data_IF_568190668699
#
_entry.id   IF_568190668699
#
_cell.length_a   1.000
_cell.length_b   1.000
_cell.length_c   1.000
_cell.angle_alpha   90.00
_cell.angle_beta   90.00
_cell.angle_gamma   90.00
#
_symmetry.space_group_name_H-M   'P 1'
#
loop_
_entity.id
_entity.type
_entity.pdbx_description
1 polymer ?
#
# COMPACT_ATOMS: atom_id res chain seq x y z
N UNK A 1 22.63 -7.21 -24.71
CA UNK A 1 21.12 -7.39 -25.48
C UNK A 1 20.41 -5.95 -25.77
N UNK A 2 19.61 -5.87 -27.09
CA UNK A 2 19.12 -5.35 -27.52
C UNK A 2 17.40 -6.00 -27.28
N UNK A 3 16.73 -5.02 -27.09
CA UNK A 3 15.13 -5.16 -27.13
C UNK A 3 14.42 -4.37 -27.61
N UNK A 4 13.39 -4.63 -28.96
CA UNK A 4 12.48 -3.55 -28.76
C UNK A 4 11.29 -3.90 -29.06
N UNK A 5 10.48 -2.54 -28.69
CA UNK A 5 9.25 -2.71 -28.40
C UNK A 5 7.96 -1.68 -28.32
N UNK A 6 7.14 -1.96 -28.14
CA UNK A 6 5.71 -1.12 -28.61
C UNK A 6 6.55 0.24 -27.82
N UNK A 7 6.37 1.64 -27.95
CA UNK A 7 6.81 2.46 -27.62
C UNK A 7 6.19 2.90 -26.58
N UNK A 8 5.08 3.12 -25.54
CA UNK A 8 4.24 2.77 -24.40
C UNK A 8 5.12 2.00 -23.49
N UNK A 9 5.38 0.55 -24.01
CA UNK A 9 5.78 -0.53 -23.45
C UNK A 9 7.85 -0.13 -23.07
N UNK A 10 8.04 0.53 -24.12
CA UNK A 10 9.64 0.96 -23.89
C UNK A 10 10.09 1.99 -22.75
N UNK A 11 8.75 2.67 -22.70
CA UNK A 11 8.80 3.51 -21.56
C UNK A 11 9.17 2.90 -20.28
N UNK A 12 7.81 1.87 -20.08
CA UNK A 12 8.13 1.42 -19.04
C UNK A 12 8.97 0.80 -18.73
N UNK A 13 9.69 -0.14 -19.77
CA UNK A 13 10.53 -1.07 -19.90
C UNK A 13 12.14 0.10 -19.69
N UNK A 14 12.04 1.43 -19.66
CA UNK A 14 13.42 2.24 -19.53
C UNK A 14 13.56 2.51 -18.05
N UNK A 15 12.75 2.35 -17.01
CA UNK A 15 12.78 1.83 -15.99
C UNK A 15 13.72 1.48 -15.23
N UNK A 16 14.32 0.00 -16.04
CA UNK A 16 14.88 -1.27 -15.65
C UNK A 16 16.48 -0.43 -15.88
N UNK A 17 17.50 -0.54 -15.21
CA UNK A 17 18.75 -0.06 -15.63
C UNK A 17 19.19 -1.18 -16.19
N UNK A 18 20.30 -1.16 -17.46
CA UNK A 18 21.37 -2.17 -17.80
C UNK A 18 20.75 -2.60 -19.26
N UNK A 19 19.07 -2.52 -19.75
CA UNK A 19 18.76 -3.06 -21.08
C UNK A 19 19.19 -2.28 -22.22
N UNK A 20 19.12 -2.61 -23.09
CA UNK A 20 19.46 -2.16 -24.72
C UNK A 20 17.64 -1.70 -24.92
N UNK A 21 17.13 -0.44 -25.11
CA UNK A 21 15.74 -0.72 -25.55
C UNK A 21 15.61 0.48 -26.84
N UNK A 22 14.64 0.04 -27.89
CA UNK A 22 14.47 0.83 -28.59
C UNK A 22 12.60 0.59 -28.42
N UNK A 23 12.26 2.09 -28.77
CA UNK A 23 10.85 1.95 -28.92
C UNK A 23 10.67 1.76 -30.53
N UNK A 24 9.23 1.36 -30.99
CA UNK A 24 8.56 1.56 -32.30
C UNK A 24 7.35 1.41 -32.24
N UNK A 25 6.93 2.14 -33.03
CA UNK A 25 5.46 3.06 -33.01
C UNK A 25 4.81 2.22 -33.65
N UNK A 26 5.32 1.85 -35.01
CA UNK A 26 4.61 0.75 -35.81
C UNK A 26 5.51 -0.20 -36.34
N UNK A 27 5.28 -1.92 -36.91
CA UNK A 27 6.26 -3.02 -37.19
C UNK A 27 6.98 -2.77 -38.35
N UNK A 28 6.27 -1.45 -39.16
CA UNK A 28 6.92 -0.99 -40.30
C UNK A 28 8.25 -0.22 -39.75
N UNK A 29 8.03 0.38 -38.85
CA UNK A 29 9.63 0.97 -38.05
C UNK A 29 10.68 -0.09 -38.05
N UNK A 30 10.43 -1.56 -37.54
CA UNK A 30 11.39 -2.48 -37.20
C UNK A 30 11.85 -3.16 -38.32
N UNK A 31 10.75 -3.07 -39.12
CA UNK A 31 11.45 -3.72 -40.83
C UNK A 31 12.93 -2.73 -41.31
N UNK A 32 12.21 -1.24 -40.82
CA UNK A 32 12.94 -0.16 -41.72
C UNK A 32 14.05 -0.42 -41.43
N UNK A 33 14.20 -0.61 -39.91
CA UNK A 33 15.98 -0.31 -39.39
C UNK A 33 15.94 -1.55 -39.23
N UNK A 34 15.93 -2.66 -39.75
CA UNK A 34 16.28 -4.06 -40.06
C UNK A 34 16.93 -3.98 -41.72
N UNK A 35 16.56 -3.22 -42.32
CA UNK A 35 16.94 -2.91 -43.58
C UNK A 35 18.38 -2.73 -44.31
N UNK A 36 19.24 -3.77 -44.95
CA UNK A 36 20.09 -4.44 -45.04
C UNK A 36 20.99 -2.70 -46.20
N UNK A 37 20.03 -2.21 -46.75
CA UNK A 37 20.39 -0.96 -46.73
C UNK A 37 19.58 0.46 -46.70
N UNK A 38 20.20 1.19 -46.51
CA UNK A 38 19.54 2.82 -45.70
C UNK A 38 18.67 2.32 -44.67
N UNK A 39 18.88 1.57 -43.15
CA UNK A 39 18.10 1.35 -41.93
C UNK A 39 17.91 2.77 -41.66
N UNK A 40 16.65 2.84 -41.13
CA UNK A 40 15.93 3.94 -40.33
C UNK A 40 16.70 3.42 -39.10
N UNK A 41 17.02 4.22 -38.26
CA UNK A 41 17.08 3.74 -36.55
C UNK A 41 16.22 3.90 -35.63
N UNK A 42 15.89 2.95 -35.20
CA UNK A 42 14.89 2.91 -33.76
C UNK A 42 15.20 3.94 -32.63
N UNK A 43 14.26 4.62 -32.01
CA UNK A 43 15.14 5.61 -30.75
C UNK A 43 14.89 5.03 -30.04
N UNK A 44 15.91 5.10 -28.70
CA UNK A 44 15.54 4.90 -27.63
C UNK A 44 14.27 5.76 -26.82
N UNK A 45 13.65 5.26 -25.85
CA UNK A 45 12.67 5.68 -24.86
C UNK A 45 13.59 6.85 -24.52
N UNK A 46 12.77 8.26 -24.05
CA UNK A 46 13.01 9.17 -23.34
C UNK A 46 13.66 8.62 -21.79
N UNK A 47 14.41 8.74 -21.09
CA UNK A 47 14.88 8.60 -20.20
C UNK A 47 13.87 9.24 -18.75
N UNK A 48 13.68 8.13 -17.72
CA UNK A 48 12.05 8.26 -16.88
C UNK A 48 13.08 9.47 -16.22
N UNK A 49 11.53 10.17 -15.78
CA UNK A 49 11.57 11.18 -14.63
C UNK A 49 12.06 10.83 -13.37
N UNK A 50 12.60 11.87 -12.66
CA UNK A 50 13.38 11.98 -11.69
C UNK A 50 12.29 11.04 -10.52
N UNK A 51 12.82 9.72 -10.01
CA UNK A 51 11.97 9.15 -9.08
C UNK A 51 11.87 10.08 -8.11
N UNK A 52 12.79 10.98 -7.02
CA UNK A 52 12.40 11.69 -5.84
C UNK A 52 11.28 13.09 -5.54
N UNK A 53 10.75 13.36 -7.23
CA UNK A 53 9.63 14.45 -7.42
C UNK A 53 8.61 13.65 -6.95
N UNK A 54 8.05 12.18 -6.79
CA UNK A 54 7.22 11.91 -6.09
C UNK A 54 7.05 12.06 -4.75
N UNK A 55 8.13 11.67 -4.28
CA UNK A 55 8.62 11.60 -2.73
C UNK A 55 8.10 12.53 -2.43
N UNK A 56 8.43 13.91 -2.76
CA UNK A 56 7.83 15.38 -2.01
C UNK A 56 6.37 15.63 -1.74
N UNK A 57 5.50 15.08 -2.42
CA UNK A 57 4.52 14.59 -2.49
C UNK A 57 3.76 14.08 -1.22
N UNK A 58 4.57 13.80 -0.40
CA UNK A 58 3.45 12.79 0.38
C UNK A 58 3.35 13.23 2.01
N UNK A 59 4.16 14.28 1.96
CA UNK A 59 4.00 15.33 3.44
C UNK A 59 4.89 14.90 4.19
N UNK A 60 5.72 15.45 5.18
CA UNK A 60 6.73 14.92 6.25
C UNK A 60 6.48 14.37 7.67
N UNK A 61 6.58 13.73 8.38
CA UNK A 61 6.25 13.14 9.61
C UNK A 61 6.51 14.09 10.62
N UNK A 62 7.57 15.60 10.60
CA UNK A 62 7.18 16.43 11.32
C UNK A 62 6.42 17.68 11.01
N UNK A 63 5.68 17.31 10.44
CA UNK A 63 4.65 18.04 9.99
C UNK A 63 3.29 17.39 11.45
N UNK A 64 3.58 16.57 11.61
CA UNK A 64 2.55 16.03 12.44
C UNK A 64 2.92 16.26 13.82
N UNK A 65 2.14 17.58 14.52
CA UNK A 65 2.31 17.79 15.87
C UNK A 65 2.29 17.04 17.19
N UNK A 66 3.02 16.78 18.51
CA UNK A 66 3.00 16.42 19.20
C UNK A 66 3.26 14.78 18.68
N UNK A 67 2.26 13.53 19.30
CA UNK A 67 2.40 12.43 19.01
C UNK A 67 3.58 11.68 19.41
N UNK A 68 4.25 11.73 19.83
CA UNK A 68 6.19 11.37 20.05
C UNK A 68 6.03 9.80 19.80
N UNK A 69 5.49 9.28 21.09
CA UNK A 69 5.07 8.01 21.17
C UNK A 69 4.53 7.28 19.44
N UNK A 70 3.63 8.17 19.09
CA UNK A 70 2.76 7.16 17.50
C UNK A 70 3.82 7.46 16.51
N UNK A 71 4.96 8.86 16.36
CA UNK A 71 6.31 9.01 15.45
C UNK A 71 7.39 7.54 15.44
N UNK A 72 7.54 7.80 16.76
CA UNK A 72 8.32 6.44 16.92
C UNK A 72 7.89 5.38 16.54
N UNK A 73 6.66 4.54 16.95
CA UNK A 73 6.31 3.47 16.42
C UNK A 73 6.51 3.27 15.12
N UNK A 74 5.93 4.74 14.10
CA UNK A 74 6.30 4.59 12.76
C UNK A 74 7.37 4.69 12.00
N UNK A 75 8.50 5.14 13.18
CA UNK A 75 10.22 4.65 12.48
C UNK A 75 10.46 3.56 13.02
N UNK A 76 9.58 2.57 13.85
CA UNK A 76 10.01 1.29 13.98
C UNK A 76 9.87 0.50 12.90
N UNK A 77 8.36 0.44 12.78
CA UNK A 77 7.41 0.09 11.96
C UNK A 77 8.00 -0.15 10.29
N UNK A 78 8.25 1.24 9.86
CA UNK A 78 9.39 1.65 8.24
C UNK A 78 10.86 1.16 8.96
N UNK A 79 11.23 0.63 9.64
CA UNK A 79 12.65 0.19 9.82
C UNK A 79 12.46 -1.33 9.76
N UNK A 80 11.84 -1.62 10.70
CA UNK A 80 11.41 -3.26 10.62
C UNK A 80 10.29 -3.53 9.55
N UNK A 81 10.01 -3.13 8.63
CA UNK A 81 8.89 -3.86 7.94
C UNK A 81 7.49 -4.41 8.89
N UNK A 82 7.16 -3.60 10.69
CA UNK A 82 6.44 -4.17 10.79
C UNK A 82 5.16 -3.53 10.98
N UNK A 83 4.18 -4.57 10.84
CA UNK A 83 2.77 -4.34 10.78
C UNK A 83 2.43 -3.39 12.07
N UNK A 84 1.31 -2.39 12.20
CA UNK A 84 1.23 -1.71 12.65
C UNK A 84 -0.60 -1.41 13.50
N UNK A 85 -1.04 -1.25 14.36
CA UNK A 85 -2.63 -1.05 15.04
C UNK A 85 -2.38 0.18 15.85
N UNK A 86 -2.68 1.02 15.25
CA UNK A 86 -3.25 2.42 16.14
C UNK A 86 -4.59 2.62 16.86
N UNK A 87 -4.52 2.51 18.04
CA UNK A 87 -5.76 2.66 18.67
C UNK A 87 -5.84 4.39 19.43
N UNK A 88 -7.35 4.41 18.95
CA UNK A 88 -7.28 6.09 19.93
C UNK A 88 -8.70 7.00 19.35
N UNK A 89 -9.17 8.00 20.30
CA UNK A 89 -10.22 8.74 20.04
C UNK A 89 -10.19 9.24 18.57
N UNK A 90 -11.63 9.80 17.50
CA UNK A 90 -11.77 10.27 16.49
C UNK A 90 -11.26 11.84 16.71
N UNK A 91 -10.53 11.64 15.67
CA UNK A 91 -9.76 13.39 15.39
C UNK A 91 -8.06 13.23 16.02
N UNK A 92 -7.81 12.34 16.52
CA UNK A 92 -6.17 12.51 16.61
C UNK A 92 -4.99 11.59 15.98
N UNK A 93 -5.65 12.54 14.59
CA UNK A 93 -4.55 12.27 13.41
C UNK A 93 -4.10 10.72 13.10
N UNK A 94 -4.56 9.60 13.33
CA UNK A 94 -4.42 8.24 13.03
C UNK A 94 -4.04 8.34 11.20
N UNK A 95 -5.39 8.58 10.63
CA UNK A 95 -4.88 8.31 9.78
C UNK A 95 -4.22 9.19 9.00
N UNK A 96 -3.70 10.10 9.26
CA UNK A 96 -2.76 11.63 9.08
C UNK A 96 -1.19 10.69 9.42
N UNK A 97 -1.15 10.49 10.47
CA UNK A 97 0.31 9.50 10.60
C UNK A 97 0.34 8.48 9.43
N UNK A 98 -0.96 7.34 8.79
CA UNK A 98 -0.76 6.03 8.40
C UNK A 98 -0.29 6.59 6.84
N UNK A 99 -0.57 7.77 6.66
CA UNK A 99 -0.22 8.33 4.91
C UNK A 99 1.45 9.20 5.79
N UNK A 100 1.55 9.42 6.25
CA UNK A 100 3.05 10.22 6.86
C UNK A 100 4.25 9.07 6.66
N UNK A 101 3.44 7.42 7.03
CA UNK A 101 4.16 6.78 6.82
C UNK A 101 5.39 6.33 5.37
N UNK A 102 4.35 6.71 4.43
CA UNK A 102 5.03 6.07 2.72
C UNK A 102 6.25 7.49 2.95
N UNK A 103 6.32 8.28 3.30
CA UNK A 103 7.79 9.74 3.41
C UNK A 103 8.79 9.28 4.17
N UNK A 104 8.71 7.82 5.37
CA UNK A 104 9.94 7.65 5.56
C UNK A 104 10.23 6.02 5.80
N UNK A 105 9.61 4.91 4.35
CA UNK A 105 9.82 4.27 3.83
C UNK A 105 10.60 3.75 3.48
N UNK A 106 11.89 2.98 3.18
CA UNK A 106 12.61 2.73 2.25
C UNK A 106 12.16 2.69 1.17
N UNK A 107 13.13 3.04 -0.29
CA UNK A 107 12.80 2.94 -1.14
C UNK A 107 12.62 1.44 -2.19
N UNK A 108 11.99 0.66 -3.05
CA UNK A 108 12.08 -0.53 -3.43
C UNK A 108 13.73 -0.60 -3.87
N UNK A 109 14.21 -1.95 -3.76
CA UNK A 109 15.33 -2.45 -4.72
C UNK A 109 14.50 -2.79 -6.22
N UNK A 110 15.66 -2.80 -6.92
CA UNK A 110 15.23 -3.21 -8.17
C UNK A 110 13.94 -4.51 -8.54
N UNK A 111 14.52 -5.64 -7.69
CA UNK A 111 13.81 -6.74 -8.12
C UNK A 111 12.14 -6.61 -7.44
N UNK A 112 12.21 -5.68 -6.09
CA UNK A 112 10.92 -5.60 -5.30
C UNK A 112 10.21 -4.68 -5.97
N UNK A 113 10.50 -3.24 -6.72
CA UNK A 113 10.20 -2.60 -7.53
C UNK A 113 9.54 -3.74 -8.71
N UNK A 114 10.00 -4.41 -9.44
CA UNK A 114 9.47 -5.29 -10.83
C UNK A 114 8.65 -6.09 -10.22
N UNK A 115 8.30 -6.74 -8.80
CA UNK A 115 7.27 -7.60 -8.32
C UNK A 115 6.43 -6.43 -8.14
N UNK A 116 6.24 -5.71 -7.57
CA UNK A 116 5.43 -4.59 -7.48
C UNK A 116 4.78 -3.86 -9.16
N UNK A 117 5.37 -3.62 -9.56
CA UNK A 117 5.18 -2.97 -10.99
C UNK A 117 3.98 -3.95 -11.75
N UNK A 118 4.65 -5.46 -11.83
CA UNK A 118 4.02 -6.87 -12.33
C UNK A 118 2.64 -6.77 -11.86
N UNK A 119 2.07 -6.55 -10.28
CA UNK A 119 1.15 -6.83 -10.35
C UNK A 119 0.10 -5.42 -10.34
N UNK A 120 0.47 -4.67 -9.90
CA UNK A 120 -0.20 -2.93 -10.56
C UNK A 120 -0.47 -3.02 -11.93
N UNK A 121 0.34 -3.38 -12.42
CA UNK A 121 0.16 -3.77 -14.21
C UNK A 121 -0.95 -4.44 -14.96
N UNK A 122 -1.14 -5.39 -14.15
CA UNK A 122 -1.65 -7.06 -14.27
C UNK A 122 -3.30 -6.27 -13.87
N UNK A 123 -3.29 -5.13 -13.26
CA UNK A 123 -4.72 -5.02 -12.55
C UNK A 123 -4.63 -3.23 -13.49
N UNK A 124 -3.97 -3.12 -14.42
CA UNK A 124 -3.68 -1.47 -15.47
C UNK A 124 -3.77 -0.30 -14.57
N UNK A 125 -3.19 -0.77 -13.39
CA UNK A 125 -2.82 0.47 -12.29
C UNK A 125 -1.22 0.62 -12.46
N UNK A 126 -0.29 0.37 -12.64
CA UNK A 126 1.30 1.25 -12.67
C UNK A 126 1.17 1.88 -13.44
N UNK A 127 1.82 3.26 -12.64
CA UNK A 127 2.00 4.29 -13.24
C UNK A 127 4.04 4.35 -13.18
N UNK A 128 4.40 4.67 -14.24
CA UNK A 128 5.96 5.00 -14.52
C UNK A 128 6.61 5.84 -12.99
N UNK A 129 5.45 7.33 -12.98
CA UNK A 129 5.83 8.19 -11.89
C UNK A 129 6.59 7.00 -10.60
N UNK A 130 5.85 6.26 -10.40
CA UNK A 130 5.70 5.45 -8.91
C UNK A 130 7.00 4.14 -8.98
N UNK A 131 7.89 4.08 -9.88
CA UNK A 131 8.67 3.42 -9.63
C UNK A 131 9.41 3.20 -8.45
N UNK A 132 9.88 2.50 -8.05
CA UNK A 132 10.66 2.38 -6.59
C UNK A 132 9.76 2.39 -6.00
N UNK A 133 8.77 3.66 -5.84
CA UNK A 133 8.03 3.91 -4.40
C UNK A 133 7.11 2.88 -3.56
N UNK A 134 6.63 2.30 -2.43
CA UNK A 134 6.25 1.81 -1.78
C UNK A 134 4.93 2.17 -1.98
N UNK A 135 3.74 1.35 -2.68
CA UNK A 135 2.40 2.19 -2.88
C UNK A 135 1.46 1.63 -1.67
N UNK A 136 0.67 2.64 -1.43
CA UNK A 136 0.16 3.06 0.14
C UNK A 136 -1.34 2.27 -0.59
N UNK A 137 -1.77 1.67 -0.26
CA UNK A 137 -3.53 1.70 -1.21
C UNK A 137 -4.13 1.26 0.57
N UNK A 138 -5.22 2.38 0.62
CA UNK A 138 -6.24 2.86 1.61
C UNK A 138 -7.39 2.73 1.13
N UNK A 139 -7.90 1.18 1.01
CA UNK A 139 -9.60 1.13 0.92
C UNK A 139 -10.19 1.37 1.55
N UNK A 140 -11.97 1.95 1.23
CA UNK A 140 -12.31 2.20 2.19
C UNK A 140 -13.16 1.51 3.12
N UNK A 141 -13.38 1.02 4.51
CA UNK A 141 -14.21 -0.02 5.05
C UNK A 141 -15.36 -0.92 4.30
N UNK A 142 -15.98 0.60 3.61
CA UNK A 142 -17.41 -0.60 2.65
C UNK A 142 -17.26 -1.43 1.68
N UNK A 143 -15.56 -1.35 1.27
CA UNK A 143 -14.84 -2.35 0.32
C UNK A 143 -15.92 -3.63 0.45
N UNK A 144 -16.38 -4.26 -0.62
CA UNK A 144 -16.50 -6.04 -0.36
C UNK A 144 -15.29 -6.63 -0.26
N UNK A 145 -15.55 -7.70 0.11
CA UNK A 145 -14.35 -9.11 0.23
C UNK A 145 -13.81 -9.32 -1.15
N UNK A 146 -14.60 -9.55 -2.13
CA UNK A 146 -13.67 -9.22 -3.66
C UNK A 146 -13.39 -8.15 -3.64
N UNK A 147 -13.36 -6.78 -3.14
CA UNK A 147 -12.34 -6.13 -4.04
C UNK A 147 -11.32 -5.84 -3.02
N UNK A 148 -11.40 -6.31 -1.74
CA UNK A 148 -10.18 -6.70 -0.82
C UNK A 148 -9.32 -7.93 -1.46
N UNK A 149 -9.58 -9.10 -1.30
CA UNK A 149 -8.93 -10.19 -2.09
C UNK A 149 -8.49 -10.36 -3.48
N UNK A 150 -9.88 -9.89 -4.52
CA UNK A 150 -9.44 -10.26 -5.59
C UNK A 150 -10.88 -11.01 -6.40
N UNK A 151 -10.72 -11.50 -7.39
CA UNK A 151 -11.64 -12.08 -7.48
C UNK A 151 -12.02 -12.19 -9.69
N UNK A 152 -12.71 -12.29 -10.19
CA UNK A 152 -13.63 -12.27 -11.46
C UNK A 152 -13.32 -13.40 -12.07
N UNK A 153 -13.43 -13.01 -13.60
CA UNK A 153 -13.48 -14.11 -14.62
C UNK A 153 -12.85 -13.52 -15.56
N UNK A 154 -11.65 -13.12 -16.06
CA UNK A 154 -10.13 -14.31 -15.40
C UNK A 154 -10.13 -13.46 -14.15
N UNK A 155 -9.48 -14.25 -13.00
CA UNK A 155 -9.52 -13.80 -11.84
C UNK A 155 -8.05 -12.47 -11.91
N UNK A 156 -8.62 -11.12 -11.17
CA UNK A 156 -7.55 -10.21 -10.79
C UNK A 156 -7.12 -9.67 -9.62
N UNK A 157 -6.50 -9.28 -8.98
CA UNK A 157 -5.77 -9.09 -7.78
C UNK A 157 -6.64 -7.87 -7.14
N UNK A 158 -7.25 -8.03 -5.80
CA UNK A 158 -7.63 -7.14 -4.81
C UNK A 158 -6.62 -6.09 -4.38
N UNK A 159 -7.00 -5.88 -3.35
CA UNK A 159 -6.05 -4.61 -2.71
C UNK A 159 -4.91 -5.06 -1.90
N UNK A 160 -5.16 -6.23 -1.24
CA UNK A 160 -4.29 -6.86 -0.82
C UNK A 160 -3.13 -6.97 -1.52
N UNK A 161 -3.20 -7.54 -2.77
CA UNK A 161 -2.35 -8.32 -3.64
C UNK A 161 -1.21 -6.45 -4.67
N UNK A 162 -2.42 -5.31 -4.47
CA UNK A 162 -2.29 -4.74 -4.89
C UNK A 162 -1.26 -4.07 -3.90
N UNK A 163 -1.39 -3.85 -3.06
CA UNK A 163 -0.35 -3.45 -1.71
C UNK A 163 1.05 -4.10 -1.83
N UNK A 164 1.10 -4.94 -2.60
CA UNK A 164 2.02 -5.89 -2.36
C UNK A 164 3.65 -5.13 -2.65
N UNK A 165 4.92 -5.53 -2.05
CA UNK A 165 5.83 -4.66 -1.27
C UNK A 165 5.63 -2.97 -1.03
N UNK A 166 4.72 -2.63 -0.73
CA UNK A 166 3.74 -1.24 -0.09
C UNK A 166 3.17 -1.47 1.11
N UNK A 167 2.41 -0.92 1.62
CA UNK A 167 1.44 -0.64 2.45
C UNK A 167 -0.20 -0.86 2.57
N UNK A 168 -1.09 -1.51 3.39
CA UNK A 168 -2.22 -1.58 3.38
C UNK A 168 -2.28 -1.22 4.43
N UNK A 169 -3.19 0.03 4.76
CA UNK A 169 -3.99 1.10 5.29
C UNK A 169 -5.55 0.91 5.33
N UNK A 170 -5.95 0.12 6.42
CA UNK A 170 -7.28 -0.03 6.92
C UNK A 170 -7.70 1.13 7.82
N UNK A 171 -8.09 1.82 7.65
CA UNK A 171 -9.22 3.16 8.77
C UNK A 171 -9.79 2.38 9.01
N UNK A 172 -10.56 2.71 10.38
CA UNK A 172 -12.06 1.95 10.89
C UNK A 172 -11.74 0.89 11.29
N UNK A 173 -10.74 -0.30 11.23
CA UNK A 173 -10.45 -1.48 10.78
C UNK A 173 -11.72 -2.43 11.51
N UNK A 174 -12.34 -2.23 12.56
CA UNK A 174 -13.04 -3.04 12.94
C UNK A 174 -14.86 -3.06 12.25
N UNK A 175 -14.70 -2.33 11.10
CA UNK A 175 -16.13 -1.93 10.36
C UNK A 175 -15.70 -2.86 9.01
N UNK A 176 -15.00 -2.82 8.84
CA UNK A 176 -14.64 -3.53 7.43
C UNK A 176 -15.56 -5.37 7.97
N UNK A 177 -15.83 -6.22 6.64
CA UNK A 177 -16.47 -6.89 6.84
C UNK A 177 -15.67 -7.85 7.18
N UNK A 178 -16.15 -8.94 8.52
CA UNK A 178 -15.67 -10.28 9.00
C UNK A 178 -14.70 -11.30 7.97
N UNK A 179 -15.39 -11.39 7.35
CA UNK A 179 -14.64 -12.43 6.12
C UNK A 179 -13.29 -11.86 5.26
N UNK A 180 -13.67 -10.45 5.25
CA UNK A 180 -12.07 -9.49 4.44
C UNK A 180 -10.89 -9.56 5.73
N UNK A 181 -11.48 -9.44 7.42
CA UNK A 181 -10.57 -9.20 8.00
C UNK A 181 -9.50 -10.27 7.87
N UNK A 182 -10.49 -11.40 8.12
CA UNK A 182 -9.95 -13.13 8.35
C UNK A 182 -8.85 -13.40 6.82
N UNK A 183 -9.51 -12.79 5.53
CA UNK A 183 -8.67 -13.13 4.72
C UNK A 183 -7.39 -12.31 4.79
N UNK A 184 -7.00 -11.27 5.53
CA UNK A 184 -5.78 -11.14 5.92
C UNK A 184 -4.93 -11.88 6.44
N UNK A 185 -5.07 -12.80 7.03
CA UNK A 185 -4.57 -14.02 8.15
C UNK A 185 -3.66 -14.32 7.02
N UNK A 186 -3.69 -15.23 6.22
CA UNK A 186 -2.91 -15.78 5.11
C UNK A 186 -1.99 -15.29 4.25
N UNK A 187 -2.21 -13.64 4.23
CA UNK A 187 -1.15 -13.20 3.30
C UNK A 187 -0.18 -12.98 4.36
N UNK A 188 -0.36 -12.22 5.62
CA UNK A 188 -0.04 -11.74 6.76
C UNK A 188 1.21 -12.79 6.97
N UNK A 189 1.23 -14.28 6.82
CA UNK A 189 1.62 -15.28 7.58
C UNK A 189 2.76 -15.28 6.02
N UNK A 190 1.96 -16.12 4.80
CA UNK A 190 2.39 -16.32 3.40
C UNK A 190 2.81 -15.72 2.48
N UNK A 191 2.53 -14.64 3.14
CA UNK A 191 3.16 -13.24 1.60
C UNK A 191 2.34 -13.68 0.30
N UNK A 192 1.32 -14.25 0.54
CA UNK A 192 0.64 -14.79 -0.54
C UNK A 192 -1.20 -14.93 -0.64
N UNK A 193 -1.77 -14.46 -1.55
CA UNK A 193 -3.33 -14.83 -1.22
C UNK A 193 -3.72 -15.42 -2.54
N UNK A 194 -4.24 -16.71 -1.94
CA UNK A 194 -4.69 -17.85 -2.93
C UNK A 194 -6.58 -17.59 -3.29
N UNK A 195 -6.67 -17.30 -5.05
CA UNK A 195 -8.29 -17.03 -5.21
C UNK A 195 -8.37 -18.65 -5.91
N UNK A 196 -9.44 -19.01 -5.72
CA UNK A 196 -9.76 -20.53 -5.78
C UNK A 196 -11.00 -20.01 -6.44
N UNK A 197 -11.72 -20.66 -7.79
CA UNK A 197 -12.75 -20.06 -8.67
C UNK A 197 -12.81 -21.28 -9.33
N UNK A 198 -13.94 -22.32 -9.16
CA UNK A 198 -14.89 -23.48 -10.16
C UNK A 198 -13.03 -24.15 -10.29
N UNK A 199 -12.44 -24.67 -11.38
CA UNK A 199 -11.25 -25.69 -11.46
C UNK A 199 -10.03 -25.30 -11.76
N UNK A 200 -9.66 -23.80 -10.84
CA UNK A 200 -8.57 -23.16 -10.89
C UNK A 200 -7.98 -22.46 -9.99
N UNK A 201 -6.97 -22.29 -9.36
CA UNK A 201 -6.73 -21.92 -8.20
C UNK A 201 -5.31 -20.61 -8.70
N UNK A 202 -5.39 -19.65 -8.55
CA UNK A 202 -4.66 -18.29 -8.94
C UNK A 202 -3.96 -17.67 -7.54
N UNK A 203 -2.60 -17.51 -7.35
CA UNK A 203 -1.90 -16.95 -5.97
C UNK A 203 -1.52 -15.82 -6.87
N UNK A 204 -1.49 -14.79 -5.95
CA UNK A 204 -1.51 -13.68 -6.23
C UNK A 204 -0.32 -13.11 -4.85
N UNK A 205 0.89 -12.62 -4.86
CA UNK A 205 1.58 -11.77 -4.25
C UNK A 205 1.39 -10.88 -3.27
N UNK A 206 1.23 -11.26 -2.04
CA UNK A 206 0.62 -9.95 -1.16
C UNK A 206 1.57 -10.26 0.14
N UNK A 207 2.77 -10.00 -0.26
CA UNK A 207 3.92 -9.12 1.35
C UNK A 207 3.67 -7.59 1.26
N UNK A 208 2.50 -7.30 2.46
CA UNK A 208 2.75 -5.52 2.51
C UNK A 208 2.86 -5.50 4.15
N UNK A 209 3.14 -4.37 4.32
CA UNK A 209 2.98 -4.07 5.74
C UNK A 209 1.36 -3.46 6.18
N UNK A 210 0.96 -4.04 7.20
CA UNK A 210 -0.71 -4.04 7.45
C UNK A 210 -0.18 -2.49 8.36
N UNK A 211 -0.74 -1.50 8.26
CA UNK A 211 -1.22 -1.04 9.19
C UNK A 211 -2.84 -0.59 8.92
N UNK A 212 -2.99 -0.26 10.53
CA UNK A 212 -4.67 -0.32 10.94
C UNK A 212 -4.70 0.96 11.80
N UNK A 213 -5.95 1.65 11.83
CA UNK A 213 -6.63 2.61 12.50
C UNK A 213 -8.24 1.69 13.19
N UNK A 214 -8.13 2.13 14.38
CA UNK A 214 -9.41 2.18 14.89
C UNK A 214 -9.31 2.71 16.13
N UNK A 215 -11.09 2.89 16.88
CA UNK A 215 -11.51 3.96 17.92
C UNK A 215 -11.59 2.54 18.70
N UNK A 216 -11.51 2.94 20.23
CA UNK A 216 -11.03 2.25 21.28
C UNK A 216 -12.83 1.59 21.68
N UNK A 217 -13.70 2.46 21.05
CA UNK A 217 -14.90 2.03 21.33
C UNK A 217 -15.91 2.60 20.23
N UNK A 218 -17.30 1.93 20.06
CA UNK A 218 -18.01 2.31 19.08
C UNK A 218 -18.45 3.40 19.56
N UNK A 219 -18.36 4.43 20.32
CA UNK A 219 -18.35 5.99 20.60
C UNK A 219 -16.90 6.58 20.14
N UNK A 220 -15.79 5.58 20.13
CA UNK A 220 -14.64 6.72 20.24
C UNK A 220 -14.15 7.51 20.99
N UNK A 221 -14.79 7.40 22.25
CA UNK A 221 -14.52 8.30 23.49
C UNK A 221 -13.91 7.38 24.67
N UNK A 222 -13.54 5.89 25.16
CA UNK A 222 -12.90 5.44 26.01
C UNK A 222 -12.00 5.69 26.15
N UNK A 223 -11.00 6.09 27.45
CA UNK A 223 -9.78 6.84 28.20
C UNK A 223 -9.70 7.91 27.16
N UNK A 224 -10.94 8.70 26.63
CA UNK A 224 -10.42 9.76 26.58
C UNK A 224 -10.90 11.07 27.69
N UNK A 225 -9.90 11.81 27.97
CA UNK A 225 -9.61 12.48 29.22
C UNK A 225 -10.96 13.71 28.48
N UNK A 226 -10.91 14.67 27.28
CA UNK A 226 -11.83 15.32 27.16
C UNK A 226 -13.12 15.20 27.36
N UNK A 227 -13.92 14.11 26.54
CA UNK A 227 -14.99 13.65 26.58
C UNK A 227 -15.72 11.98 27.28
N UNK A 228 -16.43 11.58 27.86
CA UNK A 228 -16.83 11.00 28.77
C UNK A 228 -17.13 10.10 27.51
N UNK A 229 -17.00 8.67 27.82
CA UNK A 229 -17.48 7.24 27.22
C UNK A 229 -19.41 7.12 27.54
N UNK A 230 -19.78 7.01 26.61
CA UNK A 230 -20.87 6.38 26.72
C UNK A 230 -21.68 4.75 26.39
N UNK A 231 -20.67 3.88 26.04
CA UNK A 231 -20.49 2.60 25.58
C UNK A 231 -20.94 2.10 27.42
N UNK A 232 -21.61 0.80 27.01
CA UNK A 232 -21.43 -0.19 28.19
C UNK A 232 -20.19 -1.21 27.82
N UNK A 233 -19.65 -1.95 29.11
CA UNK A 233 -18.45 -2.61 28.50
C UNK A 233 -19.35 -3.74 27.62
N UNK A 234 -20.21 -4.26 27.60
CA UNK A 234 -20.70 -5.28 26.45
C UNK A 234 -20.39 -4.60 25.35
N UNK A 235 -20.79 -3.45 25.18
CA UNK A 235 -20.62 -2.87 23.59
C UNK A 235 -19.21 -2.66 23.62
N UNK A 236 -17.93 -2.07 24.43
CA UNK A 236 -16.84 -2.15 24.14
C UNK A 236 -15.92 -3.63 24.16
N UNK A 237 -16.40 -4.37 24.67
CA UNK A 237 -16.12 -5.92 24.22
C UNK A 237 -16.46 -6.23 22.73
N UNK A 238 -17.98 -6.81 22.49
CA UNK A 238 -18.72 -6.86 21.18
C UNK A 238 -17.74 -5.93 20.21
N UNK A 239 -17.12 -4.88 20.15
CA UNK A 239 -16.90 -4.15 19.22
C UNK A 239 -15.22 -4.56 18.72
N UNK A 240 -14.52 -4.97 19.87
CA UNK A 240 -12.78 -5.12 20.32
C UNK A 240 -12.73 -6.33 19.26
N UNK A 241 -14.11 -7.44 19.92
CA UNK A 241 -14.02 -8.76 19.55
C UNK A 241 -14.61 -8.71 17.84
N UNK A 242 -14.40 -7.75 16.72
CA UNK A 242 -14.68 -7.72 15.87
C UNK A 242 -13.31 -8.15 15.07
N UNK A 243 -12.11 -7.58 15.73
CA UNK A 243 -10.99 -8.21 15.60
C UNK A 243 -10.63 -9.50 16.43
N UNK A 244 -10.31 -10.74 15.42
CA UNK A 244 -9.57 -11.93 15.88
C UNK A 244 -8.18 -11.57 16.55
N UNK A 245 -8.42 -12.64 17.45
CA UNK A 245 -7.16 -13.30 18.00
C UNK A 245 -5.57 -13.34 17.56
N UNK A 246 -6.15 -14.34 16.42
CA UNK A 246 -5.11 -14.69 15.14
C UNK A 246 -4.71 -13.87 14.15
N UNK A 247 -5.78 -12.69 14.15
CA UNK A 247 -5.25 -11.41 13.63
C UNK A 247 -4.61 -10.46 14.10
N UNK A 248 -5.03 -10.28 15.46
CA UNK A 248 -3.99 -9.37 16.15
C UNK A 248 -2.59 -9.48 16.51
N UNK A 249 -2.44 -11.26 16.51
CA UNK A 249 -1.08 -11.73 16.72
C UNK A 249 -0.40 -11.72 15.65
N UNK A 250 -0.86 -11.41 14.48
CA UNK A 250 0.03 -10.57 13.16
C UNK A 250 0.56 -9.15 13.36
N UNK A 251 0.29 -8.66 14.35
CA UNK A 251 0.01 -7.57 14.31
C UNK A 251 1.09 -6.76 15.22
N UNK A 252 2.30 -6.87 14.83
CA UNK A 252 3.57 -6.68 15.42
C UNK A 252 3.61 -5.05 16.86
N UNK A 253 3.24 -4.21 16.08
CA UNK A 253 3.33 -3.22 16.98
C UNK A 253 1.64 -2.68 17.12
N UNK A 254 1.55 -2.50 18.63
CA UNK A 254 -0.07 -1.88 19.08
C UNK A 254 0.21 -0.61 19.84
N UNK A 255 -0.79 0.68 19.62
CA UNK A 255 -0.11 1.49 19.92
C UNK A 255 -1.77 2.66 20.16
N UNK A 256 -1.60 3.16 21.28
CA UNK A 256 -2.39 4.31 21.89
C UNK A 256 -1.65 5.94 21.41
N UNK A 257 -2.88 6.07 20.61
CA UNK A 257 -2.61 7.83 19.49
C UNK A 257 -3.64 8.68 20.72
N UNK A 258 -3.30 9.17 21.73
CA UNK A 258 -3.93 9.88 22.95
C UNK A 258 -4.65 11.52 21.96
N UNK A 259 -5.72 12.05 22.41
CA UNK A 259 -6.00 13.37 21.98
C UNK A 259 -4.98 14.29 22.21
N UNK A 260 -4.59 14.68 21.65
CA UNK A 260 -3.44 16.16 21.60
C UNK A 260 -4.30 17.21 22.27
N UNK A 261 -3.46 17.93 23.61
CA UNK A 261 -3.93 19.29 23.84
C UNK A 261 -4.07 20.20 23.03
N UNK A 262 -4.70 21.31 22.76
CA UNK A 262 -4.99 22.58 22.42
C UNK A 262 -3.62 23.17 22.13
N UNK A 263 -3.29 22.98 23.08
CA UNK A 263 -1.84 24.13 23.61
C UNK A 263 -0.75 23.24 22.63
N UNK A 264 -0.51 22.51 22.93
CA UNK A 264 0.78 21.24 21.72
C UNK A 264 0.02 21.90 20.15
N UNK A 265 -1.21 22.00 20.13
CA UNK A 265 -1.40 22.19 18.74
C UNK A 265 -1.23 23.56 18.08
N UNK A 266 -1.42 24.67 19.09
CA UNK A 266 -1.18 26.28 19.04
C UNK A 266 0.50 26.51 18.97
N UNK A 267 1.32 25.51 19.75
CA UNK A 267 2.40 25.90 19.44
C UNK A 267 3.40 25.44 17.83
N UNK A 268 3.58 26.81 17.48
CA UNK A 268 3.92 26.63 15.79
C UNK A 268 5.58 26.67 15.90
#
# INVERSE_FOLDING_TARGET
RTLVLPQASAQEAALVEGLGLLGASHLTEVVAALRPIDPVPLRAPPASRDPDAALNALGDLQDVRGQGAAKRALEMAAAGAHSLLMVGPPGTGKSMLAHRLGSILPPLNTDEALESAAVLSLAGRFQPAQWRQRVIRAPHHTASSVALVGGGSPPRPGEISLAHRGVLFLDELPEFPRSALEALREPLETGVISISRAARRHDFPARFQLVGAMNPCPCGHLGNPLKACRCTPDQVARYQARLSGPLLDRIDLQIEVPAVSPDVLAQS
#
